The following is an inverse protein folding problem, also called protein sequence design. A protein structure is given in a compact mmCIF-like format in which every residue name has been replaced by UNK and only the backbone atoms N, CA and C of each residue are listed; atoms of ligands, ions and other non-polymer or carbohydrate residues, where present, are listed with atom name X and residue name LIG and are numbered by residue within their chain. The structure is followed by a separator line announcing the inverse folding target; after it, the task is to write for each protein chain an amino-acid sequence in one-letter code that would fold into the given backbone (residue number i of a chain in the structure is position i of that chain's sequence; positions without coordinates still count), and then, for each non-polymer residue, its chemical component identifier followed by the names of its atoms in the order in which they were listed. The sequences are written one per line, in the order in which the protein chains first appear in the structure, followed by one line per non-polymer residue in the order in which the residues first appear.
data_IF_146813350462
#
_entry.id   IF_146813350462
#
_cell.length_a   1.000
_cell.length_b   1.000
_cell.length_c   1.000
_cell.angle_alpha   90.00
_cell.angle_beta   90.00
_cell.angle_gamma   90.00
#
_symmetry.space_group_name_H-M   'P 1'
#
loop_
_entity.id
_entity.type
_entity.pdbx_description
1 polymer ?
#
# COMPACT_ATOMS: atom_id res chain seq x y z
N UNK A 1 18.36 -10.79 3.15
CA UNK A 1 18.25 -10.44 5.13
C UNK A 1 19.59 -9.56 5.34
N UNK A 2 20.85 -9.86 5.43
CA UNK A 2 21.81 -9.60 6.08
C UNK A 2 22.29 -7.62 5.64
N UNK A 3 21.92 -7.60 4.52
CA UNK A 3 21.83 -6.27 3.69
C UNK A 3 20.80 -4.98 4.72
N UNK A 4 19.63 -5.70 4.84
CA UNK A 4 18.54 -5.19 5.78
C UNK A 4 19.07 -4.58 7.38
N UNK A 5 19.68 -6.08 7.44
CA UNK A 5 19.97 -5.88 9.32
C UNK A 5 20.88 -5.06 9.28
N UNK A 6 22.13 -5.02 8.48
CA UNK A 6 23.47 -3.83 8.19
C UNK A 6 22.83 -2.30 8.07
N UNK A 7 21.47 -2.25 7.04
CA UNK A 7 20.82 -0.76 7.40
C UNK A 7 20.25 -0.52 8.68
N UNK A 8 19.85 -1.40 9.20
CA UNK A 8 19.00 -1.14 10.66
C UNK A 8 20.18 -0.49 11.67
N UNK A 9 21.89 -1.56 11.77
CA UNK A 9 22.71 -1.22 12.18
C UNK A 9 23.23 0.04 11.93
N UNK A 10 23.17 0.44 11.24
CA UNK A 10 23.86 1.84 10.41
C UNK A 10 22.61 2.87 11.16
N UNK A 11 21.47 2.89 11.36
CA UNK A 11 20.81 3.64 11.63
C UNK A 11 20.20 3.54 12.83
N UNK A 12 20.46 2.99 13.42
CA UNK A 12 19.84 2.32 14.69
C UNK A 12 20.89 2.64 16.09
N UNK A 13 22.11 2.10 15.27
CA UNK A 13 23.74 2.12 15.84
C UNK A 13 24.09 0.80 16.34
N UNK A 14 22.81 0.08 17.28
CA UNK A 14 23.21 -1.37 17.40
C UNK A 14 22.58 -2.63 16.63
N UNK A 15 22.63 -3.83 16.90
CA UNK A 15 21.61 -4.73 16.11
C UNK A 15 20.54 -4.48 16.87
N UNK A 16 19.72 -5.52 15.95
CA UNK A 16 18.09 -5.67 16.41
C UNK A 16 18.74 -6.88 17.63
N UNK A 17 17.54 -6.65 18.49
CA UNK A 17 17.15 -7.57 19.86
C UNK A 17 16.08 -9.13 19.17
N UNK A 18 15.34 -8.51 18.56
CA UNK A 18 14.50 -9.75 17.79
C UNK A 18 14.19 -9.16 15.73
N UNK A 19 14.04 -10.18 15.11
CA UNK A 19 13.44 -9.91 13.89
C UNK A 19 12.15 -10.83 13.67
N UNK A 20 11.52 -10.03 13.19
CA UNK A 20 10.33 -11.49 13.21
C UNK A 20 9.89 -11.04 11.46
N UNK A 21 9.78 -11.94 9.99
CA UNK A 21 9.37 -12.35 9.35
C UNK A 21 7.82 -11.98 9.54
N UNK A 22 7.04 -10.71 8.84
CA UNK A 22 5.68 -10.83 8.66
C UNK A 22 4.89 -11.35 7.68
N UNK A 23 3.59 -12.06 7.90
CA UNK A 23 2.96 -12.37 6.80
C UNK A 23 2.98 -11.75 5.87
N UNK A 24 2.52 -12.08 4.48
CA UNK A 24 2.85 -11.40 3.46
C UNK A 24 1.35 -11.05 3.08
N UNK A 25 1.11 -9.82 2.85
CA UNK A 25 -0.47 -9.24 2.58
C UNK A 25 -0.55 -8.51 0.84
N UNK A 26 -0.35 -10.01 -0.06
CA UNK A 26 -0.53 -9.90 -1.44
C UNK A 26 0.22 -8.79 -2.42
N UNK A 27 1.37 -8.45 -1.55
CA UNK A 27 2.75 -7.95 -1.87
C UNK A 27 3.78 -8.70 -2.21
N UNK A 28 4.48 -8.90 -3.25
CA UNK A 28 6.12 -9.03 -3.53
C UNK A 28 7.01 -8.96 -2.44
N UNK A 29 6.74 -7.52 -1.85
CA UNK A 29 7.88 -7.27 -1.05
C UNK A 29 7.59 -7.99 0.41
N UNK A 30 8.62 -8.49 1.05
CA UNK A 30 9.19 -9.17 2.44
C UNK A 30 9.32 -8.10 3.31
N UNK A 31 8.11 -8.13 4.26
CA UNK A 31 8.68 -7.66 5.35
C UNK A 31 8.65 -7.93 7.17
N UNK A 32 9.80 -7.30 7.56
CA UNK A 32 10.14 -7.81 8.77
C UNK A 32 9.98 -6.64 10.10
N UNK A 33 9.30 -7.10 11.47
CA UNK A 33 9.75 -6.62 12.38
C UNK A 33 10.90 -6.77 13.01
N UNK A 34 11.45 -4.92 13.31
CA UNK A 34 12.94 -5.37 14.23
C UNK A 34 12.24 -4.79 15.27
N UNK A 35 12.92 -5.28 16.61
CA UNK A 35 12.43 -4.77 17.49
C UNK A 35 14.15 -4.66 18.30
N UNK A 36 13.78 -3.46 18.89
CA UNK A 36 15.19 -3.00 20.26
C UNK A 36 15.65 -3.87 21.74
N UNK A 37 16.32 -3.93 22.30
CA UNK A 37 16.04 -4.45 23.62
C UNK A 37 15.28 -3.76 24.64
N UNK A 38 14.90 -2.58 23.73
CA UNK A 38 14.04 -1.38 25.13
C UNK A 38 12.53 -2.00 24.36
N UNK A 39 11.77 -3.04 23.44
CA UNK A 39 10.72 -3.00 22.78
C UNK A 39 10.68 -2.54 21.87
N UNK A 40 10.69 -1.14 21.72
CA UNK A 40 10.50 -0.02 20.19
C UNK A 40 10.72 -0.87 18.80
N UNK A 41 9.45 -0.85 18.52
CA UNK A 41 9.73 -2.08 16.88
C UNK A 41 9.53 -1.15 15.67
N UNK A 42 10.24 -1.26 14.63
CA UNK A 42 10.66 -0.47 13.30
C UNK A 42 10.44 -2.33 12.43
N UNK A 43 9.59 -1.46 11.33
CA UNK A 43 9.45 -2.20 9.65
C UNK A 43 10.71 -2.34 9.01
N UNK A 44 11.28 -3.16 8.50
CA UNK A 44 12.20 -3.63 7.44
C UNK A 44 11.67 -3.86 6.50
N UNK A 45 11.73 -3.85 5.17
CA UNK A 45 11.54 -3.80 3.90
C UNK A 45 12.40 -4.28 3.35
N UNK A 46 12.28 -5.30 2.20
CA UNK A 46 12.86 -5.79 1.20
C UNK A 46 12.06 -6.18 0.20
N UNK A 47 12.03 -5.03 -0.90
CA UNK A 47 11.51 -4.51 -1.94
C UNK A 47 11.84 -5.94 -3.22
N UNK A 48 11.27 -5.92 -4.37
CA UNK A 48 11.38 -6.94 -5.80
C UNK A 48 11.39 -6.09 -6.94
N UNK A 49 11.10 -4.50 -6.65
CA UNK A 49 10.92 -3.56 -7.65
C UNK A 49 11.58 -2.63 -7.33
N UNK A 50 13.29 -2.13 -7.71
CA UNK A 50 13.47 -0.44 -7.44
C UNK A 50 12.61 0.74 -7.57
N UNK A 51 11.97 0.66 -8.68
CA UNK A 51 11.05 1.77 -9.29
C UNK A 51 10.05 1.89 -8.35
N UNK A 52 9.42 0.59 -7.90
CA UNK A 52 8.09 0.77 -6.79
C UNK A 52 8.92 1.24 -5.76
N UNK A 53 9.92 0.97 -4.85
CA UNK A 53 10.55 1.23 -3.88
C UNK A 53 10.54 2.76 -3.91
N UNK A 54 10.92 3.43 -4.59
CA UNK A 54 11.53 4.89 -5.00
C UNK A 54 10.29 5.46 -4.83
N UNK A 55 9.11 5.28 -5.67
CA UNK A 55 7.46 5.63 -5.64
C UNK A 55 6.92 5.42 -4.02
N UNK A 56 7.49 4.47 -3.30
CA UNK A 56 6.99 4.31 -2.06
C UNK A 56 7.36 5.15 -1.23
N UNK A 57 8.90 5.09 -1.33
CA UNK A 57 9.79 6.72 -0.43
C UNK A 57 9.46 7.38 -0.42
N UNK A 58 9.71 8.39 -1.80
CA UNK A 58 8.70 9.38 -2.22
C UNK A 58 7.35 9.95 -1.81
N UNK A 59 6.46 9.18 -2.03
CA UNK A 59 4.79 9.29 -1.30
C UNK A 59 4.93 9.04 0.06
N UNK A 60 5.66 8.35 0.74
CA UNK A 60 5.82 8.05 2.22
C UNK A 60 6.34 9.81 2.79
N UNK A 61 7.45 10.50 2.20
CA UNK A 61 8.13 11.36 2.63
C UNK A 61 7.33 12.72 2.63
N UNK A 62 6.67 12.65 1.11
CA UNK A 62 5.71 13.76 0.73
C UNK A 62 4.27 13.68 1.84
N UNK A 63 3.43 12.52 1.64
CA UNK A 63 2.67 12.83 2.85
C UNK A 63 2.70 12.85 4.86
N UNK A 64 3.66 12.36 4.47
CA UNK A 64 4.48 12.79 5.98
C UNK A 64 4.57 14.41 5.93
N UNK A 65 5.20 14.72 5.36
CA UNK A 65 5.13 16.44 5.02
C UNK A 65 4.02 16.93 5.37
N UNK A 66 2.70 16.03 5.12
CA UNK A 66 1.51 17.03 4.52
C UNK A 66 0.07 16.11 6.15
N UNK A 67 1.56 15.96 7.15
CA UNK A 67 0.35 15.28 7.81
C UNK A 67 -0.32 14.25 7.98
N UNK A 68 0.04 13.77 7.07
CA UNK A 68 -0.97 12.30 6.57
C UNK A 68 -0.97 11.10 7.65
N UNK A 69 -1.64 10.53 7.51
CA UNK A 69 -1.14 9.12 8.29
C UNK A 69 -0.91 8.38 8.03
N UNK A 70 0.40 8.07 7.29
CA UNK A 70 1.43 7.24 6.49
C UNK A 70 2.81 6.69 7.29
N UNK A 71 3.29 5.72 7.45
CA UNK A 71 4.38 5.12 8.03
C UNK A 71 5.67 6.17 7.36
N UNK A 72 6.38 6.82 8.66
CA UNK A 72 7.46 7.36 8.04
C UNK A 72 8.68 6.71 7.46
N UNK A 73 9.26 6.75 6.66
CA UNK A 73 10.78 6.37 6.23
C UNK A 73 12.12 6.96 7.22
N UNK A 74 12.43 6.00 7.88
CA UNK A 74 13.40 6.24 8.86
C UNK A 74 14.91 5.65 8.32
N UNK A 75 15.19 5.22 7.26
CA UNK A 75 16.81 4.72 6.10
C UNK A 75 16.36 3.98 5.29
N UNK A 76 17.14 4.48 3.82
CA UNK A 76 16.77 3.41 2.65
C UNK A 76 18.27 3.24 2.56
N UNK A 77 18.60 1.70 2.00
CA UNK A 77 19.78 1.58 1.18
C UNK A 77 19.88 2.23 -0.10
N UNK A 78 21.48 2.46 -0.26
CA UNK A 78 21.83 3.47 -1.41
C UNK A 78 20.78 3.01 -2.83
N UNK A 79 20.85 1.25 -3.25
CA UNK A 79 20.10 0.85 -4.22
C UNK A 79 18.30 0.98 -4.45
N UNK A 80 17.92 1.16 -3.25
CA UNK A 80 16.69 1.74 -2.87
C UNK A 80 15.55 0.85 -2.66
N UNK A 81 16.39 -0.36 -2.34
CA UNK A 81 16.10 -2.01 -2.48
C UNK A 81 15.05 -2.36 -1.38
N UNK A 82 16.01 -2.04 -0.34
CA UNK A 82 15.80 -1.69 1.33
C UNK A 82 15.63 -0.40 1.98
N UNK A 83 14.19 -0.49 2.50
CA UNK A 83 14.17 0.94 3.58
C UNK A 83 13.45 0.38 5.15
N UNK A 84 14.14 1.06 5.76
CA UNK A 84 13.34 1.00 7.11
C UNK A 84 12.59 2.30 8.08
N UNK A 85 10.94 2.15 7.91
CA UNK A 85 9.69 2.29 8.07
C UNK A 85 8.68 2.19 9.60
N UNK A 86 8.64 3.53 9.87
CA UNK A 86 7.84 3.02 11.32
C UNK A 86 6.85 2.27 11.51
N UNK A 87 6.72 1.30 12.64
CA UNK A 87 5.73 0.66 12.89
C UNK A 87 4.77 1.11 13.42
N UNK A 88 3.62 0.88 12.72
CA UNK A 88 2.22 1.59 12.81
C UNK A 88 0.98 0.45 13.98
N UNK A 89 1.97 -0.78 14.53
CA UNK A 89 1.42 -1.86 15.29
C UNK A 89 0.40 -3.01 14.48
N UNK A 90 -0.01 -3.62 15.27
CA UNK A 90 -0.74 -5.31 14.81
C UNK A 90 -2.09 -4.59 13.93
N UNK A 91 -2.98 -4.17 14.70
CA UNK A 91 -4.22 -3.87 14.37
C UNK A 91 -4.46 -3.48 13.15
N UNK A 92 -4.66 -4.11 11.99
CA UNK A 92 -5.80 -3.66 10.77
C UNK A 92 -6.89 -3.10 11.30
N UNK A 93 -7.92 -2.02 10.25
CA UNK A 93 -8.53 -1.78 10.03
C UNK A 93 -9.93 -2.61 10.12
N UNK A 94 -9.50 -3.72 8.99
CA UNK A 94 -10.31 -5.23 9.44
C UNK A 94 -10.02 -5.57 10.18
N UNK A 95 -9.44 -6.13 11.73
CA UNK A 95 -9.89 -6.83 12.34
C UNK A 95 -10.52 -6.12 13.55
N UNK A 96 -10.33 -4.68 13.34
CA UNK A 96 -10.98 -3.78 14.66
C UNK A 96 -12.28 -3.93 14.12
N UNK A 97 -12.78 -3.77 13.20
CA UNK A 97 -14.72 -3.68 12.68
C UNK A 97 -14.68 -5.22 12.21
N UNK A 98 -14.43 -6.61 12.90
CA UNK A 98 -14.32 -7.89 12.73
C UNK A 98 -15.81 -8.09 13.86
N UNK A 99 -16.64 -7.18 14.49
CA UNK A 99 -17.67 -7.85 15.20
C UNK A 99 -18.62 -7.31 14.21
N UNK A 100 -19.15 -5.92 13.66
CA UNK A 100 -19.86 -5.69 13.19
C UNK A 100 -20.02 -6.64 11.32
N UNK A 101 -18.72 -6.98 10.76
CA UNK A 101 -18.81 -7.75 10.15
C UNK A 101 -19.24 -8.80 10.05
N UNK A 102 -18.89 -9.62 11.09
CA UNK A 102 -19.38 -11.02 11.72
C UNK A 102 -21.04 -11.09 11.93
N UNK A 103 -21.53 -9.68 12.32
CA UNK A 103 -22.82 -9.66 12.42
C UNK A 103 -23.44 -9.08 11.51
N UNK A 104 -23.35 -8.83 10.49
CA UNK A 104 -24.28 -9.02 8.87
C UNK A 104 -23.81 -7.74 8.53
N UNK A 105 -23.18 -6.98 9.16
CA UNK A 105 -23.00 -4.72 8.69
C UNK A 105 -23.35 -4.33 10.31
N UNK A 106 -24.15 -5.16 11.49
CA UNK A 106 -24.33 -4.42 12.42
C UNK A 106 -23.31 -3.87 13.33
N UNK A 107 -22.57 -2.88 12.29
CA UNK A 107 -21.31 -2.18 13.23
C UNK A 107 -21.95 -1.46 14.58
N UNK A 108 -21.17 -1.42 15.74
CA UNK A 108 -21.44 -0.62 17.22
C UNK A 108 -21.05 1.08 17.13
N UNK A 109 -20.98 1.77 18.22
CA UNK A 109 -20.45 2.67 17.91
C UNK A 109 -19.46 3.32 17.39
N UNK A 110 -18.51 2.22 18.27
CA UNK A 110 -16.90 2.45 17.93
C UNK A 110 -16.59 2.07 16.66
N UNK A 111 -16.90 0.99 16.27
CA UNK A 111 -16.66 0.38 14.77
C UNK A 111 -17.31 1.82 13.93
N UNK A 112 -18.17 2.20 13.91
CA UNK A 112 -19.17 2.94 12.82
C UNK A 112 -17.70 4.38 12.85
N UNK A 113 -17.21 4.25 14.06
CA UNK A 113 -16.49 5.99 14.47
C UNK A 113 -15.09 5.97 13.62
N UNK A 114 -14.69 4.20 13.84
CA UNK A 114 -12.81 4.06 13.36
C UNK A 114 -13.64 4.02 11.46
N UNK A 115 -14.60 3.48 10.96
CA UNK A 115 -15.09 3.95 9.39
C UNK A 115 -15.32 5.00 9.21
N UNK A 116 -15.91 5.80 10.23
CA UNK A 116 -15.95 7.79 9.41
C UNK A 116 -14.05 8.47 10.00
N UNK A 117 -13.42 7.77 10.86
CA UNK A 117 -12.44 8.54 10.62
C UNK A 117 -11.26 8.00 9.44
N UNK A 118 -11.80 6.63 8.88
CA UNK A 118 -11.05 6.16 7.46
C UNK A 118 -11.32 7.32 6.09
N UNK A 119 -12.77 7.42 6.12
CA UNK A 119 -13.30 8.18 5.28
C UNK A 119 -13.15 9.85 4.65
N UNK A 120 -12.90 10.31 6.44
CA UNK A 120 -12.59 11.58 6.16
C UNK A 120 -11.11 11.67 5.96
N UNK A 121 -10.09 10.50 6.42
CA UNK A 121 -8.86 10.62 5.45
C UNK A 121 -8.80 10.72 3.91
N UNK A 122 -9.99 9.74 3.28
CA UNK A 122 -9.48 9.82 1.84
C UNK A 122 -9.78 10.85 0.90
N UNK A 123 -10.63 12.20 1.25
CA UNK A 123 -10.51 13.50 0.72
C UNK A 123 -9.44 14.09 1.39
N UNK A 124 -8.85 13.83 2.51
CA UNK A 124 -7.58 14.40 3.09
C UNK A 124 -6.47 14.50 1.99
N UNK A 125 -6.36 12.68 1.70
CA UNK A 125 -4.96 12.24 0.69
C UNK A 125 -5.55 13.14 -0.76
N UNK A 126 -6.66 13.13 -1.20
CA UNK A 126 -6.92 13.56 -2.19
C UNK A 126 -6.60 15.23 -2.15
N UNK A 127 -7.03 15.79 -1.56
CA UNK A 127 -7.19 17.17 -1.69
C UNK A 127 -5.81 17.89 -0.55
N UNK A 128 -5.53 17.80 -0.09
CA UNK A 128 -4.44 18.22 0.65
C UNK A 128 -2.95 17.43 0.68
N UNK A 129 -3.10 15.96 0.42
CA UNK A 129 -2.12 15.42 -0.18
C UNK A 129 -1.70 15.51 -1.40
N UNK A 130 -2.60 15.36 -2.14
CA UNK A 130 -2.11 16.24 -3.76
C UNK A 130 -1.25 17.53 -4.09
N UNK A 131 -1.25 18.27 -3.09
CA UNK A 131 -0.88 19.62 -3.03
C UNK A 131 0.78 19.84 -3.45
N UNK A 132 1.17 20.38 -4.33
CA UNK A 132 2.78 20.24 -4.28
C UNK A 132 3.39 18.62 -4.66
N UNK A 133 2.58 17.38 -4.64
CA UNK A 133 3.19 16.12 -5.45
C UNK A 133 3.23 16.58 -6.49
N UNK A 134 4.55 15.74 -6.81
CA UNK A 134 4.83 15.67 -8.42
C UNK A 134 4.61 14.68 -8.85
N UNK A 135 3.79 14.43 -9.76
CA UNK A 135 3.14 12.87 -10.05
C UNK A 135 4.47 11.77 -10.98
N UNK A 136 5.60 12.62 -11.35
CA UNK A 136 6.51 11.93 -12.09
C UNK A 136 7.04 10.75 -11.31
N UNK A 137 7.16 10.95 -10.16
CA UNK A 137 7.72 9.90 -8.78
C UNK A 137 6.44 8.51 -8.50
N UNK A 138 5.47 8.80 -8.99
CA UNK A 138 4.47 7.83 -9.58
C UNK A 138 4.81 6.60 -10.28
N UNK A 139 4.56 5.18 -9.73
CA UNK A 139 4.82 4.06 -10.49
C UNK A 139 3.71 3.00 -10.67
N UNK A 140 3.08 2.83 -11.39
CA UNK A 140 3.99 2.18 -12.66
C UNK A 140 3.31 3.49 -13.85
N UNK A 141 2.95 4.33 -13.47
CA UNK A 141 1.94 5.46 -14.36
C UNK A 141 1.78 6.83 -13.34
N UNK A 142 1.93 7.89 -13.74
CA UNK A 142 2.13 9.37 -13.27
C UNK A 142 0.40 9.75 -13.36
N UNK A 143 0.07 9.42 -13.73
CA UNK A 143 -1.80 9.36 -14.36
C UNK A 143 -2.52 8.52 -14.47
N UNK A 144 -3.96 8.85 -14.17
CA UNK A 144 -4.86 7.62 -14.40
C UNK A 144 -5.04 7.53 -15.91
N UNK A 145 -5.12 6.94 -16.33
CA UNK A 145 -5.57 6.94 -18.29
C UNK A 145 -6.70 5.72 -18.72
N UNK A 146 -6.62 5.38 -19.71
CA UNK A 146 -7.09 4.47 -20.41
C UNK A 146 -6.37 3.15 -20.24
N UNK A 147 -5.60 2.84 -20.59
CA UNK A 147 -3.91 1.72 -19.81
C UNK A 147 -4.19 1.33 -18.62
N UNK A 148 -4.10 2.18 -17.52
CA UNK A 148 -4.56 1.85 -16.41
C UNK A 148 -5.39 1.26 -15.82
N UNK A 149 -6.86 2.02 -16.51
CA UNK A 149 -7.87 1.05 -16.05
C UNK A 149 -7.87 -0.62 -17.02
N UNK A 150 -7.48 -0.38 -18.30
CA UNK A 150 -7.45 -1.74 -18.79
C UNK A 150 -6.38 -2.38 -18.16
N UNK A 151 -5.49 -2.29 -17.65
CA UNK A 151 -4.89 -3.00 -16.62
C UNK A 151 -5.63 -3.85 -15.70
N UNK A 152 -6.39 -3.11 -14.84
CA UNK A 152 -6.77 -3.44 -13.53
C UNK A 152 -7.77 -4.04 -14.59
N UNK A 153 -9.21 -4.05 -15.62
CA UNK A 153 -10.19 -4.77 -15.72
C UNK A 153 -9.23 -6.25 -16.69
N UNK A 154 -8.13 -6.24 -17.06
CA UNK A 154 -7.36 -7.20 -17.50
C UNK A 154 -6.60 -8.43 -16.40
N UNK A 155 -6.24 -7.46 -15.23
CA UNK A 155 -6.30 -8.17 -13.95
C UNK A 155 -7.82 -9.18 -13.69
N UNK A 156 -8.55 -8.31 -13.34
CA UNK A 156 -10.34 -8.93 -12.98
C UNK A 156 -10.37 -10.25 -14.01
N UNK A 157 -10.23 -10.14 -14.97
CA UNK A 157 -10.64 -10.97 -16.32
C UNK A 157 -9.91 -12.07 -16.24
N UNK A 158 -8.44 -12.27 -15.71
CA UNK A 158 -7.48 -13.01 -15.77
C UNK A 158 -7.36 -13.70 -14.12
N UNK A 159 -7.47 -12.95 -13.50
CA UNK A 159 -7.33 -13.52 -11.77
C UNK A 159 -8.94 -14.08 -11.26
N UNK A 160 -10.08 -13.38 -11.96
CA UNK A 160 -10.99 -14.03 -11.33
C UNK A 160 -11.90 -15.05 -12.21
N UNK A 161 -12.65 -13.89 -13.20
CA UNK A 161 -13.27 -14.61 -14.15
C UNK A 161 -12.83 -15.90 -14.84
N UNK A 162 -11.46 -15.91 -15.72
CA UNK A 162 -11.00 -16.84 -15.81
C UNK A 162 -10.29 -17.88 -15.14
N UNK A 163 -10.09 -17.57 -13.75
CA UNK A 163 -9.61 -18.73 -12.71
C UNK A 163 -10.92 -18.91 -11.98
N UNK A 164 -12.55 -18.54 -12.37
CA UNK A 164 -13.39 -19.25 -11.93
C UNK A 164 -14.01 -19.94 -12.69
N UNK A 165 -13.58 -20.51 -14.01
CA UNK A 165 -14.13 -21.11 -14.91
C UNK A 165 -15.57 -20.90 -15.64
N UNK A 166 -15.47 -19.44 -15.06
CA UNK A 166 -17.49 -18.49 -15.91
C UNK A 166 -16.84 -18.42 -17.38
N UNK A 167 -18.04 -18.67 -17.89
CA UNK A 167 -18.05 -18.69 -19.43
C UNK A 167 -18.60 -17.44 -19.74
N UNK A 168 -17.65 -16.88 -20.88
CA UNK A 168 -17.80 -15.17 -21.22
C UNK A 168 -17.48 -15.65 -22.38
N UNK A 169 -18.17 -14.19 -23.01
CA UNK A 169 -17.75 -13.82 -24.56
C UNK A 169 -16.58 -12.70 -24.87
N UNK A 170 -15.55 -13.87 -24.66
CA UNK A 170 -13.90 -12.57 -24.58
C UNK A 170 -13.89 -10.96 -25.44
N UNK A 171 -14.71 -11.57 -26.96
CA UNK A 171 -14.28 -10.43 -27.35
C UNK A 171 -15.67 -9.04 -27.19
N UNK A 172 -16.50 -9.58 -26.71
CA UNK A 172 -17.58 -8.61 -25.86
C UNK A 172 -16.85 -8.02 -25.03
N UNK A 173 -16.59 -9.32 -23.81
CA UNK A 173 -15.86 -8.45 -22.15
C UNK A 173 -14.96 -7.38 -22.63
N UNK A 174 -14.14 -7.81 -23.66
CA UNK A 174 -12.65 -6.94 -24.23
C UNK A 174 -13.08 -5.47 -24.94
N UNK A 175 -14.33 -5.75 -25.45
CA UNK A 175 -14.81 -4.24 -26.26
C UNK A 175 -15.92 -3.10 -24.85
N UNK A 176 -16.30 -3.98 -24.10
CA UNK A 176 -17.16 -3.37 -22.74
C UNK A 176 -16.07 -2.96 -21.77
N UNK A 177 -14.52 -3.58 -22.09
CA UNK A 177 -13.57 -2.75 -21.20
C UNK A 177 -13.24 -1.52 -21.84
N UNK A 178 -13.10 -1.76 -23.12
CA UNK A 178 -12.49 -0.45 -23.74
C UNK A 178 -13.64 0.48 -23.90
N UNK A 179 -14.81 0.41 -23.77
CA UNK A 179 -16.09 1.18 -23.72
C UNK A 179 -15.71 2.02 -22.03
N UNK A 180 -15.42 1.05 -21.54
CA UNK A 180 -15.84 1.57 -19.45
C UNK A 180 -14.63 2.43 -19.60
N UNK A 181 -12.86 2.02 -19.73
CA UNK A 181 -11.66 2.56 -19.75
C UNK A 181 -11.94 4.24 -20.24
N UNK A 182 -12.45 4.12 -21.55
CA UNK A 182 -13.11 5.60 -22.59
C UNK A 182 -13.98 6.50 -21.58
N UNK A 183 -14.89 5.97 -20.80
CA UNK A 183 -15.47 6.50 -20.09
C UNK A 183 -15.05 7.04 -18.93
N UNK A 184 -14.31 5.98 -17.95
CA UNK A 184 -13.91 6.62 -17.02
C UNK A 184 -12.94 7.50 -17.15
N UNK A 185 -11.98 8.10 -18.28
CA UNK A 185 -11.28 8.89 -18.43
C UNK A 185 -11.66 9.95 -19.47
N UNK A 186 -12.75 10.40 -19.48
CA UNK A 186 -13.24 10.86 -20.56
C UNK A 186 -13.82 12.26 -19.99
N UNK A 187 -13.50 12.71 -18.52
CA UNK A 187 -13.43 13.93 -17.45
C UNK A 187 -11.86 14.21 -17.84
N UNK A 188 -11.67 15.39 -18.10
CA UNK A 188 -10.20 16.07 -18.38
C UNK A 188 -10.17 17.44 -17.11
#
# INVERSE_FOLDING_TARGET
MEKLVELYKQWAGNVPANIEKMAGAGSNRTYYRFTDDEGKSVIGVIGTSRDENHAFIYLAKHFAKRQLPVPHVLAVSEDETRYLQTDLGITSLFDAIRGGREAGGRYNLAEQELLRKTIKELPNFQIRGARGLDYSYCYPQAEFNEESVLFDLNYFKYCFLKATELDFHELKLQANFRMFAKDLTSEK
#
